data_IF_449733279746
#
_entry.id   IF_449733279746
#
_cell.length_a   1.000
_cell.length_b   1.000
_cell.length_c   1.000
_cell.angle_alpha   90.00
_cell.angle_beta   90.00
_cell.angle_gamma   90.00
#
_symmetry.space_group_name_H-M   'P 1'
#
loop_
_entity.id
_entity.type
_entity.pdbx_description
1 polymer ?
#
# COMPACT_ATOMS: atom_id res chain seq x y z
N UNK A 1 -12.98 -38.05 -21.49
CA UNK A 1 -12.18 -37.34 -21.69
C UNK A 1 -12.40 -35.99 -21.26
N UNK A 2 -12.96 -35.86 -20.15
CA UNK A 2 -12.54 -34.54 -19.62
C UNK A 2 -11.52 -34.28 -18.71
N UNK A 3 -10.78 -33.71 -19.42
CA UNK A 3 -9.31 -33.09 -18.30
C UNK A 3 -9.72 -32.20 -17.71
N UNK A 4 -9.54 -32.17 -16.52
CA UNK A 4 -9.93 -31.36 -15.68
C UNK A 4 -8.72 -29.96 -15.49
N UNK A 5 -8.77 -28.67 -16.52
CA UNK A 5 -7.82 -27.95 -15.91
C UNK A 5 -7.95 -27.48 -14.51
N UNK A 6 -6.28 -27.71 -13.97
CA UNK A 6 -6.17 -27.47 -13.32
C UNK A 6 -5.46 -26.02 -13.62
N UNK A 7 -6.49 -25.13 -13.54
CA UNK A 7 -5.79 -23.58 -13.61
C UNK A 7 -5.48 -23.03 -11.83
N UNK A 8 -4.13 -23.39 -11.73
CA UNK A 8 -3.78 -22.98 -10.32
C UNK A 8 -4.01 -21.27 -9.80
N UNK A 9 -4.68 -21.31 -9.07
CA UNK A 9 -5.72 -20.35 -8.68
C UNK A 9 -4.77 -19.72 -7.34
N UNK A 10 -3.23 -19.75 -7.73
CA UNK A 10 -2.24 -19.68 -6.92
C UNK A 10 -2.14 -18.10 -6.63
N UNK A 11 -2.89 -17.18 -7.64
CA UNK A 11 -2.50 -15.39 -7.67
C UNK A 11 -3.30 -14.83 -6.77
N UNK A 12 -4.89 -15.68 -6.74
CA UNK A 12 -6.01 -15.55 -5.41
C UNK A 12 -5.98 -15.69 -4.75
N UNK A 13 -5.31 -16.70 -4.26
CA UNK A 13 -4.80 -17.29 -2.95
C UNK A 13 -3.69 -16.79 -2.24
N UNK A 14 -2.66 -16.15 -2.68
CA UNK A 14 -1.17 -15.80 -2.64
C UNK A 14 -1.59 -13.64 -2.68
N UNK A 15 -2.61 -13.42 -2.85
CA UNK A 15 -2.34 -12.12 -3.10
C UNK A 15 -2.83 -11.18 -1.78
N UNK A 16 -2.16 -10.29 -1.26
CA UNK A 16 -2.06 -9.45 0.14
C UNK A 16 -4.23 -9.58 0.83
N UNK A 17 -4.52 -8.90 -0.69
CA UNK A 17 -6.00 -8.57 -0.25
C UNK A 17 -6.83 -9.80 -0.20
N UNK A 18 -6.24 -11.32 -0.04
CA UNK A 18 -7.18 -12.33 0.09
C UNK A 18 -6.63 -12.98 1.59
N UNK A 19 -5.30 -12.03 2.19
CA UNK A 19 -5.14 -12.75 3.09
C UNK A 19 -5.06 -11.50 4.81
N UNK A 20 -5.91 -10.77 4.28
CA UNK A 20 -6.18 -9.30 5.51
C UNK A 20 -4.61 -8.37 5.31
N UNK A 21 -3.95 -8.87 4.31
CA UNK A 21 -2.82 -7.79 3.78
C UNK A 21 -1.96 -8.36 4.86
N UNK A 22 -2.15 -9.26 5.26
CA UNK A 22 -0.67 -9.87 5.93
C UNK A 22 0.37 -10.55 5.09
N UNK A 23 1.57 -10.24 5.08
CA UNK A 23 2.72 -10.66 4.12
C UNK A 23 2.52 -9.79 2.94
N UNK A 24 3.44 -10.07 1.63
CA UNK A 24 3.42 -9.18 0.66
C UNK A 24 4.60 -7.96 0.78
N UNK A 25 4.26 -6.61 0.46
CA UNK A 25 5.46 -5.97 0.14
C UNK A 25 5.18 -4.87 1.24
N UNK A 26 5.97 -5.12 2.49
CA UNK A 26 5.36 -4.04 3.54
C UNK A 26 5.52 -2.76 3.61
N UNK A 27 4.19 -2.08 4.07
CA UNK A 27 4.86 -0.22 4.12
C UNK A 27 5.59 0.22 4.56
N UNK A 28 6.68 -0.38 5.13
CA UNK A 28 8.22 -0.13 5.07
C UNK A 28 9.09 0.28 4.02
N UNK A 29 9.01 -0.47 3.24
CA UNK A 29 9.99 -0.89 1.82
C UNK A 29 8.83 0.02 1.04
N UNK A 30 7.60 0.11 1.17
CA UNK A 30 7.29 1.55 0.43
C UNK A 30 7.64 3.24 0.96
N UNK A 31 7.81 3.14 2.02
CA UNK A 31 8.61 4.24 2.85
C UNK A 31 9.51 4.63 2.31
N UNK A 32 10.51 3.37 1.73
CA UNK A 32 11.86 3.74 1.74
C UNK A 32 12.11 4.18 -0.35
N UNK A 33 11.17 3.44 -0.84
CA UNK A 33 11.35 3.77 -2.13
C UNK A 33 10.81 5.06 -2.25
N UNK A 34 9.91 5.90 -1.41
CA UNK A 34 9.03 6.80 -2.18
C UNK A 34 10.31 8.21 -1.44
N UNK A 35 10.94 7.66 -0.62
CA UNK A 35 12.60 8.64 0.09
C UNK A 35 13.49 8.44 -0.48
N UNK A 36 13.85 7.33 -1.71
CA UNK A 36 14.59 7.28 -2.97
C UNK A 36 14.39 8.12 -3.66
N UNK A 37 12.93 7.99 -4.26
CA UNK A 37 12.06 9.23 -5.07
C UNK A 37 12.27 10.58 -4.82
N UNK A 38 12.05 10.78 -3.75
CA UNK A 38 12.24 12.26 -2.59
C UNK A 38 13.70 12.53 -3.55
N UNK A 39 14.54 12.24 -3.19
CA UNK A 39 16.10 12.21 -3.04
C UNK A 39 16.51 12.75 -4.67
N UNK A 40 15.70 11.80 -5.66
CA UNK A 40 15.84 12.23 -6.94
C UNK A 40 15.00 13.47 -7.62
N UNK A 41 13.77 13.70 -6.93
CA UNK A 41 12.93 14.76 -6.98
C UNK A 41 13.81 16.28 -6.55
N UNK A 42 14.54 16.00 -5.44
CA UNK A 42 15.29 17.23 -5.31
C UNK A 42 16.74 17.65 -5.82
N UNK A 43 16.97 16.54 -6.27
CA UNK A 43 18.54 16.65 -7.23
C UNK A 43 17.84 17.16 -8.83
N UNK A 44 16.65 17.17 -8.99
CA UNK A 44 16.40 18.03 -10.36
C UNK A 44 15.83 19.33 -10.14
N UNK A 45 15.69 19.57 -8.83
CA UNK A 45 14.40 20.37 -8.29
C UNK A 45 12.80 20.48 -9.52
N UNK A 46 12.46 19.17 -9.38
CA UNK A 46 11.17 19.25 -10.05
C UNK A 46 9.88 18.57 -9.18
N UNK A 47 9.47 19.79 -7.99
CA UNK A 47 8.60 19.04 -7.04
C UNK A 47 6.95 18.36 -7.78
N UNK A 48 7.08 17.42 -7.05
CA UNK A 48 6.11 16.35 -7.36
C UNK A 48 5.01 16.31 -6.04
N UNK A 49 4.00 17.07 -5.81
CA UNK A 49 3.41 17.18 -5.05
C UNK A 49 2.84 15.86 -4.50
N UNK A 50 2.34 14.76 -5.40
CA UNK A 50 1.46 13.98 -5.35
C UNK A 50 2.20 13.02 -4.63
N UNK A 51 4.25 13.06 -4.95
CA UNK A 51 5.00 11.62 -4.49
C UNK A 51 4.92 11.96 -2.69
N UNK A 52 5.23 13.17 -2.44
CA UNK A 52 5.14 13.88 -1.56
C UNK A 52 3.89 13.44 -0.46
N UNK A 53 2.86 13.62 -1.05
CA UNK A 53 1.33 13.04 -0.31
C UNK A 53 1.61 11.77 -0.13
N UNK A 54 1.76 10.63 -0.83
CA UNK A 54 1.94 9.48 -0.79
C UNK A 54 2.94 9.18 0.24
N UNK A 55 4.09 9.44 0.09
CA UNK A 55 5.15 9.30 1.45
C UNK A 55 4.19 9.91 2.56
N UNK A 56 3.83 11.06 2.26
CA UNK A 56 2.85 11.16 3.98
C UNK A 56 2.04 9.93 4.25
N UNK A 57 1.10 9.35 3.40
CA UNK A 57 0.45 8.55 4.06
C UNK A 57 1.14 6.88 4.16
N UNK A 58 2.39 6.16 3.61
CA UNK A 58 2.81 5.30 4.35
C UNK A 58 3.44 5.67 5.66
N UNK A 59 3.85 6.97 5.41
CA UNK A 59 4.72 7.58 6.62
C UNK A 59 3.39 7.21 8.14
N UNK A 60 2.13 7.25 7.95
CA UNK A 60 1.38 7.48 9.01
C UNK A 60 0.75 6.49 9.12
N UNK A 61 0.76 5.06 8.13
CA UNK A 61 0.05 3.45 8.54
C UNK A 61 0.54 2.89 9.82
N UNK A 62 2.23 3.43 9.92
CA UNK A 62 2.15 2.37 11.27
C UNK A 62 1.34 2.88 12.42
N UNK A 63 1.43 4.18 12.16
CA UNK A 63 0.71 4.51 13.51
C UNK A 63 -0.95 4.62 13.81
N UNK A 64 -1.25 4.06 12.79
CA UNK A 64 -2.84 3.53 12.33
C UNK A 64 -3.00 2.08 12.54
N UNK A 65 -1.67 1.29 12.63
CA UNK A 65 -1.59 -0.43 12.95
C UNK A 65 -1.58 -1.34 11.54
N UNK A 66 -1.42 -0.18 10.76
CA UNK A 66 -0.88 -0.92 9.20
C UNK A 66 0.78 -1.14 8.80
N UNK A 67 1.55 -0.90 10.32
CA UNK A 67 3.07 -1.10 10.10
C UNK A 67 3.61 -2.19 9.94
N UNK A 68 3.00 -3.45 9.75
CA UNK A 68 3.12 -4.73 9.51
C UNK A 68 2.58 -5.33 8.14
N UNK A 69 1.71 -4.23 7.76
CA UNK A 69 0.68 -4.92 6.17
C UNK A 69 1.36 -4.45 4.98
N UNK A 70 0.61 -5.12 4.21
CA UNK A 70 0.87 -4.99 2.44
C UNK A 70 0.37 -3.69 2.02
N UNK A 71 1.01 -2.85 1.20
CA UNK A 71 1.12 -1.74 0.70
C UNK A 71 -0.29 -1.00 0.51
N UNK A 72 -0.83 -1.82 -0.06
CA UNK A 72 -2.53 -1.84 -0.45
C UNK A 72 -3.75 -1.96 0.57
N UNK A 73 -2.84 -1.95 1.43
CA UNK A 73 -3.44 -1.35 2.79
C UNK A 73 -4.03 0.18 2.99
N UNK A 74 -3.21 1.01 2.36
CA UNK A 74 -3.02 2.49 2.45
C UNK A 74 -4.83 2.44 2.15
N UNK A 75 -5.45 1.65 0.76
CA UNK A 75 -6.66 2.33 0.69
C UNK A 75 -7.68 2.01 1.74
N UNK A 76 -7.23 0.53 2.55
CA UNK A 76 -8.36 0.67 4.05
C UNK A 76 -7.91 1.59 4.77
N UNK A 77 -6.48 2.47 5.15
CA UNK A 77 -6.08 3.60 5.66
C UNK A 77 -7.48 4.74 5.30
N UNK A 78 -7.30 5.13 4.29
CA UNK A 78 -8.25 6.37 3.32
C UNK A 78 -9.56 6.19 3.54
N UNK A 79 -10.18 4.92 3.49
CA UNK A 79 -11.49 4.67 3.38
C UNK A 79 -11.91 4.33 4.91
N UNK A 80 -11.46 3.86 6.08
CA UNK A 80 -11.54 4.47 6.96
C UNK A 80 -11.50 6.17 7.59
N UNK A 81 -10.43 6.61 7.25
CA UNK A 81 -10.57 8.01 7.72
C UNK A 81 -11.80 8.70 6.72
N UNK A 82 -12.36 8.16 5.95
CA UNK A 82 -13.81 9.13 5.06
C UNK A 82 -15.17 8.65 6.05
N UNK A 83 -14.99 7.37 6.38
CA UNK A 83 -16.04 7.34 6.83
C UNK A 83 -16.15 7.95 8.36
N UNK A 84 -15.28 8.38 9.41
CA UNK A 84 -15.01 8.85 10.13
C UNK A 84 -15.72 10.67 10.14
N UNK A 85 -15.45 10.71 9.29
CA UNK A 85 -15.76 12.03 8.76
C UNK A 85 -17.36 12.50 8.58
N UNK A 86 -18.32 11.64 8.58
CA UNK A 86 -19.13 11.90 8.15
C UNK A 86 -20.85 11.71 9.38
N UNK A 87 -19.74 11.64 10.72
CA UNK A 87 -20.65 11.08 11.56
C UNK A 87 -20.28 12.00 13.17
N UNK A 88 -19.93 13.83 12.69
CA UNK A 88 -19.58 14.84 13.11
C UNK A 88 -20.45 15.88 12.84
#
# INVERSE_FOLDING_TARGET
MYHSLHLDNQVLLGAPSSNHSNGGFGTPFMTNDLGLAQNAVMAVKRPTPYESLCHHIYRIMPNHGFGGKDFSSAFKLLLDKNTKKHDK
#
